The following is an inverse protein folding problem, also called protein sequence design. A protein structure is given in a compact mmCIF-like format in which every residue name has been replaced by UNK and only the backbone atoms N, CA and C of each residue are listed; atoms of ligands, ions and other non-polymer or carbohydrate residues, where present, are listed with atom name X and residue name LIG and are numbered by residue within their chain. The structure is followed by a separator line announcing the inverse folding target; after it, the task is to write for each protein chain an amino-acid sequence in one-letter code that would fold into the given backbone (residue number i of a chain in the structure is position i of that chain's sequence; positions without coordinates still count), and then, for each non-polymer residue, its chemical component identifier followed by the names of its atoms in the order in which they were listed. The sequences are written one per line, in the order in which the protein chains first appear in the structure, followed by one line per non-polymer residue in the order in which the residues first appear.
data_IF_649905722189
#
_entry.id   IF_649905722189
#
_cell.length_a   1.000
_cell.length_b   1.000
_cell.length_c   1.000
_cell.angle_alpha   90.00
_cell.angle_beta   90.00
_cell.angle_gamma   90.00
#
_symmetry.space_group_name_H-M   'P 1'
#
loop_
_entity.id
_entity.type
_entity.pdbx_description
1 polymer ?
#
# COMPACT_ATOMS: atom_id res chain seq x y z
N UNK A 1 -33.52 -0.82 -18.54
CA UNK A 1 -34.09 -0.42 -17.08
C UNK A 1 -32.61 -0.38 -15.96
N UNK A 2 -31.44 -1.05 -15.84
CA UNK A 2 -30.68 -0.82 -15.13
C UNK A 2 -29.86 0.01 -15.28
N UNK A 3 -29.89 0.99 -16.56
CA UNK A 3 -29.08 1.95 -16.53
C UNK A 3 -29.83 3.28 -15.89
N UNK A 4 -31.02 3.30 -16.18
CA UNK A 4 -31.75 4.23 -15.50
C UNK A 4 -31.76 4.38 -13.92
N UNK A 5 -31.23 3.48 -13.70
CA UNK A 5 -30.78 3.39 -11.76
C UNK A 5 -29.63 3.80 -11.48
N UNK A 6 -28.72 3.92 -12.49
CA UNK A 6 -27.25 4.05 -12.25
C UNK A 6 -27.61 5.63 -12.55
N UNK A 7 -28.13 6.14 -13.01
CA UNK A 7 -28.12 7.29 -13.61
C UNK A 7 -29.41 8.09 -12.24
N UNK A 8 -30.02 7.54 -11.80
CA UNK A 8 -30.96 8.48 -10.63
C UNK A 8 -29.78 8.44 -9.29
N UNK A 9 -29.01 7.23 -9.02
CA UNK A 9 -28.30 7.22 -7.92
C UNK A 9 -27.23 8.64 -8.25
N UNK A 10 -26.66 9.01 -9.80
CA UNK A 10 -25.75 10.14 -9.49
C UNK A 10 -26.82 11.40 -9.21
N UNK A 11 -28.16 11.35 -9.14
CA UNK A 11 -29.11 12.54 -8.89
C UNK A 11 -28.88 13.21 -7.53
N UNK A 12 -29.26 12.06 -6.88
CA UNK A 12 -29.62 11.48 -5.30
C UNK A 12 -28.24 12.77 -4.42
N UNK A 13 -27.17 12.94 -4.96
CA UNK A 13 -26.03 13.57 -4.55
C UNK A 13 -26.33 15.07 -4.23
N UNK A 14 -27.72 15.82 -4.80
CA UNK A 14 -27.80 17.09 -4.46
C UNK A 14 -28.22 17.19 -3.28
N UNK A 15 -27.71 17.61 -2.37
CA UNK A 15 -27.78 18.12 -0.76
C UNK A 15 -29.07 19.38 -0.92
N UNK A 16 -30.07 19.04 -0.05
CA UNK A 16 -30.88 20.32 0.31
C UNK A 16 -30.15 21.94 0.33
N UNK A 17 -29.31 21.81 -0.35
CA UNK A 17 -28.76 23.37 -0.24
C UNK A 17 -27.75 23.45 -2.19
N UNK A 18 -28.35 22.89 -2.56
CA UNK A 18 -28.10 22.87 -4.23
C UNK A 18 -26.45 23.08 -4.48
N UNK A 19 -25.92 22.45 -3.74
CA UNK A 19 -24.30 21.71 -3.68
C UNK A 19 -24.18 20.75 -4.39
N UNK A 20 -24.04 20.04 -5.82
CA UNK A 20 -23.65 19.06 -6.51
C UNK A 20 -22.90 18.39 -5.31
N UNK A 21 -22.47 17.51 -4.82
CA UNK A 21 -21.39 16.40 -4.07
C UNK A 21 -20.95 15.45 -5.78
N UNK A 22 -21.32 15.91 -6.01
CA UNK A 22 -20.84 14.80 -7.48
C UNK A 22 -19.26 14.93 -8.23
N UNK A 23 -18.55 13.93 -7.60
CA UNK A 23 -16.73 13.65 -8.30
C UNK A 23 -16.77 14.23 -9.47
N UNK A 24 -15.98 15.37 -9.26
CA UNK A 24 -15.66 16.36 -10.63
C UNK A 24 -15.10 15.43 -11.54
N UNK A 25 -15.43 14.97 -12.86
CA UNK A 25 -15.14 14.18 -13.82
C UNK A 25 -13.47 14.08 -14.08
N UNK A 26 -12.68 14.98 -14.01
CA UNK A 26 -11.63 15.29 -14.16
C UNK A 26 -10.61 14.65 -12.93
N UNK A 27 -11.22 14.71 -12.27
CA UNK A 27 -10.36 14.02 -10.66
C UNK A 27 -10.48 12.56 -10.39
N UNK A 28 -11.31 12.02 -11.44
CA UNK A 28 -11.28 10.36 -11.22
C UNK A 28 -10.22 10.33 -13.08
N UNK A 29 -9.95 11.02 -14.07
CA UNK A 29 -9.13 10.88 -14.73
C UNK A 29 -7.80 10.69 -14.34
N UNK A 30 -7.74 12.08 -13.47
CA UNK A 30 -6.55 11.88 -13.01
C UNK A 30 -5.86 10.95 -12.01
N UNK A 31 -7.03 10.44 -10.83
CA UNK A 31 -6.70 9.22 -10.52
C UNK A 31 -6.45 8.20 -11.17
N UNK A 32 -7.23 7.77 -12.25
CA UNK A 32 -6.90 6.25 -13.11
C UNK A 32 -5.82 6.75 -13.76
N UNK A 33 -5.62 7.61 -14.25
CA UNK A 33 -4.09 8.17 -15.04
C UNK A 33 -2.81 7.95 -14.20
N UNK A 34 -2.87 8.12 -12.74
CA UNK A 34 -2.05 8.25 -11.87
C UNK A 34 -1.72 6.81 -11.30
N UNK A 35 -2.70 5.84 -11.33
CA UNK A 35 -2.67 4.92 -11.37
C UNK A 35 -2.19 3.91 -12.36
N UNK A 36 -2.44 4.00 -13.86
CA UNK A 36 -2.29 3.44 -14.27
C UNK A 36 -0.85 3.64 -14.88
N UNK A 37 -0.10 4.64 -14.92
CA UNK A 37 1.41 5.45 -14.86
C UNK A 37 2.20 5.12 -13.80
N UNK A 38 1.75 4.24 -12.30
CA UNK A 38 2.26 4.42 -11.21
C UNK A 38 3.44 3.56 -10.82
N UNK A 39 3.20 2.22 -11.90
CA UNK A 39 4.31 1.21 -12.11
C UNK A 39 5.89 1.68 -13.00
N UNK A 40 5.52 2.65 -14.28
CA UNK A 40 6.60 3.23 -14.99
C UNK A 40 7.41 4.36 -14.47
N UNK A 41 8.50 3.55 -14.02
CA UNK A 41 9.54 4.79 -13.64
C UNK A 41 10.50 4.64 -15.08
N UNK A 42 10.59 5.99 -14.74
CA UNK A 42 11.03 6.90 -16.22
C UNK A 42 12.67 7.55 -15.62
N UNK A 43 12.38 7.93 -14.55
CA UNK A 43 13.43 8.86 -13.71
C UNK A 43 14.19 8.60 -12.57
N UNK A 44 15.50 8.06 -12.63
CA UNK A 44 16.22 7.29 -11.36
C UNK A 44 15.05 8.04 -10.20
N UNK A 45 15.56 6.56 -9.23
CA UNK A 45 14.77 6.40 -8.13
C UNK A 45 14.98 7.73 -7.35
N UNK A 46 14.21 8.19 -6.79
CA UNK A 46 14.31 9.37 -5.47
C UNK A 46 13.84 10.53 -6.11
N UNK A 47 13.67 10.55 -7.80
CA UNK A 47 12.76 11.27 -8.28
C UNK A 47 11.34 11.29 -8.63
N UNK A 48 10.59 12.52 -8.64
CA UNK A 48 9.41 12.38 -9.00
C UNK A 48 8.87 11.74 -10.40
N UNK A 49 8.13 10.35 -10.89
CA UNK A 49 7.67 10.08 -11.79
C UNK A 49 6.62 10.91 -12.50
N UNK A 50 6.50 10.50 -13.71
CA UNK A 50 5.58 10.76 -14.84
C UNK A 50 3.92 10.08 -13.75
N UNK A 51 3.77 9.64 -13.10
CA UNK A 51 2.76 9.38 -12.16
C UNK A 51 2.80 10.32 -10.97
N UNK A 52 3.63 10.92 -10.16
CA UNK A 52 3.58 11.60 -8.88
C UNK A 52 3.15 13.39 -9.97
N UNK A 53 3.68 13.71 -11.22
CA UNK A 53 3.36 14.92 -11.97
C UNK A 53 1.76 14.69 -12.44
N UNK A 54 1.17 13.81 -12.98
CA UNK A 54 -0.18 13.27 -13.13
C UNK A 54 -0.92 13.77 -11.70
N UNK A 55 -0.33 13.42 -10.53
CA UNK A 55 -0.90 13.55 -9.47
C UNK A 55 -1.03 14.64 -9.16
N UNK A 56 -0.32 16.00 -9.13
CA UNK A 56 0.16 16.69 -8.52
C UNK A 56 -0.77 17.95 -9.09
N UNK A 57 -1.81 17.19 -10.41
CA UNK A 57 -2.76 18.38 -11.03
C UNK A 57 -4.10 17.77 -10.11
N UNK A 58 -4.38 16.48 -9.14
CA UNK A 58 -5.57 16.59 -8.98
C UNK A 58 -4.90 16.92 -7.38
N UNK A 59 -4.15 17.09 -6.91
CA UNK A 59 -3.75 17.94 -5.57
C UNK A 59 -4.61 19.08 -5.31
N UNK A 60 -3.68 20.08 -5.96
CA UNK A 60 -4.17 21.69 -6.26
C UNK A 60 -5.29 22.09 -6.33
N UNK A 61 -6.46 21.27 -6.96
CA UNK A 61 -7.87 21.71 -7.32
C UNK A 61 -8.59 20.62 -6.18
N UNK A 62 -8.29 19.66 -5.78
CA UNK A 62 -9.06 19.34 -4.60
C UNK A 62 -8.48 19.87 -3.26
N UNK A 63 -7.54 21.12 -2.79
CA UNK A 63 -7.41 21.52 -1.64
C UNK A 63 -7.89 23.06 -2.15
N UNK A 64 -8.43 23.53 -3.20
CA UNK A 64 -9.92 24.37 -3.14
C UNK A 64 -11.02 24.04 -3.08
N UNK A 65 -11.31 22.95 -3.84
CA UNK A 65 -12.76 22.12 -3.66
C UNK A 65 -12.91 22.26 -1.78
N UNK A 66 -12.29 21.80 -1.36
CA UNK A 66 -12.09 21.29 0.21
C UNK A 66 -12.32 22.14 0.60
N UNK A 67 -11.59 23.80 0.61
CA UNK A 67 -11.73 25.01 1.19
C UNK A 67 -13.43 25.20 0.60
N UNK A 68 -13.62 25.42 -0.42
CA UNK A 68 -14.92 25.84 -0.86
C UNK A 68 -16.14 24.86 -0.61
N UNK A 69 -15.94 23.80 -0.46
CA UNK A 69 -17.34 22.83 -0.02
C UNK A 69 -17.15 22.28 1.04
N UNK A 70 -18.71 22.29 2.23
CA UNK A 70 -18.45 22.29 3.70
C UNK A 70 -17.96 20.67 4.04
N UNK A 71 -16.46 20.29 4.10
CA UNK A 71 -16.43 19.19 4.29
C UNK A 71 -16.51 18.77 5.65
N UNK A 72 -16.88 17.20 6.57
CA UNK A 72 -16.57 17.19 7.41
C UNK A 72 -15.85 17.72 8.12
N UNK A 73 -15.65 17.68 9.55
CA UNK A 73 -14.57 18.31 10.50
C UNK A 73 -13.45 17.42 10.68
N UNK A 74 -11.87 17.72 10.16
CA UNK A 74 -10.60 17.32 10.23
C UNK A 74 -10.72 16.59 11.56
N UNK A 75 -10.58 14.65 11.61
CA UNK A 75 -10.32 13.95 12.79
C UNK A 75 -9.09 13.87 12.94
N UNK A 76 -8.56 13.25 13.90
CA UNK A 76 -7.08 13.07 14.39
C UNK A 76 -6.57 13.28 13.67
N UNK A 77 -6.81 11.79 12.71
CA UNK A 77 -5.96 10.92 11.43
C UNK A 77 -5.22 12.50 10.79
N UNK A 78 -6.13 13.10 10.09
CA UNK A 78 -5.79 14.49 8.98
C UNK A 78 -4.67 15.11 10.21
N UNK A 79 -4.88 15.34 11.57
CA UNK A 79 -4.35 16.21 12.36
C UNK A 79 -3.12 15.65 12.39
N UNK A 80 -2.79 14.58 13.16
CA UNK A 80 -1.85 13.94 13.57
C UNK A 80 -1.07 13.98 12.01
N UNK A 81 -1.43 13.27 11.06
CA UNK A 81 -0.88 13.47 9.69
C UNK A 81 -0.08 14.61 9.06
N UNK A 82 -1.21 15.55 8.95
CA UNK A 82 -0.56 17.20 8.88
C UNK A 82 0.37 17.26 10.22
N UNK A 83 0.14 17.23 10.97
CA UNK A 83 1.18 17.68 12.27
C UNK A 83 2.61 16.70 11.85
N UNK A 84 2.75 15.31 11.69
CA UNK A 84 3.93 15.04 11.41
C UNK A 84 4.53 15.41 9.62
N UNK A 85 3.97 16.16 8.88
CA UNK A 85 4.14 16.79 7.63
C UNK A 85 4.66 17.90 7.76
N UNK A 86 4.37 18.57 9.11
CA UNK A 86 4.60 20.02 9.21
C UNK A 86 5.99 19.93 10.03
N UNK A 87 5.84 18.93 11.07
CA UNK A 87 7.34 18.80 11.72
C UNK A 87 8.19 18.32 11.07
N UNK A 88 8.31 17.34 9.96
CA UNK A 88 9.22 16.81 9.10
C UNK A 88 9.94 18.05 8.39
N UNK A 89 8.89 19.09 8.01
CA UNK A 89 9.44 20.54 7.24
C UNK A 89 10.37 21.23 8.25
N UNK A 90 9.94 21.71 9.35
CA UNK A 90 10.27 22.03 10.71
C UNK A 90 11.79 21.39 11.07
N UNK A 91 12.23 20.03 11.46
CA UNK A 91 13.13 20.17 11.46
C UNK A 91 13.90 20.07 10.30
N UNK A 92 13.91 19.68 9.16
CA UNK A 92 14.70 19.74 7.91
C UNK A 92 14.65 21.24 7.60
N UNK A 93 14.21 21.79 7.61
CA UNK A 93 14.26 23.40 7.26
C UNK A 93 15.40 23.71 8.62
N UNK A 94 15.71 23.46 9.68
CA UNK A 94 16.30 24.03 10.55
C UNK A 94 17.75 22.95 10.49
N UNK A 95 18.06 22.10 10.17
CA UNK A 95 19.32 21.87 9.68
C UNK A 95 19.67 21.89 8.27
N UNK A 96 18.70 22.34 7.13
CA UNK A 96 18.93 23.32 6.07
C UNK A 96 19.28 24.62 6.37
N UNK A 97 18.87 25.23 7.63
CA UNK A 97 19.72 26.62 7.50
C UNK A 97 21.08 27.00 8.08
N UNK A 98 21.64 25.25 8.36
CA UNK A 98 23.22 25.33 8.94
C UNK A 98 23.80 24.98 7.96
N UNK A 99 23.23 23.56 6.87
CA UNK A 99 24.11 23.04 6.41
C UNK A 99 23.83 23.54 4.45
N UNK A 100 23.13 24.24 4.24
CA UNK A 100 22.49 24.83 2.53
C UNK A 100 22.36 22.98 1.97
N UNK A 101 22.08 21.83 2.67
CA UNK A 101 22.14 20.80 1.50
C UNK A 101 20.40 20.67 1.29
N UNK A 102 20.12 20.47 -0.03
CA UNK A 102 18.70 20.64 -0.57
C UNK A 102 18.24 19.14 -0.34
N UNK A 103 18.95 18.20 0.19
CA UNK A 103 18.17 16.84 0.27
C UNK A 103 17.29 17.14 1.58
N UNK A 104 17.63 17.90 3.02
CA UNK A 104 16.30 18.04 3.28
C UNK A 104 15.43 19.01 2.84
N UNK A 105 15.67 19.95 2.08
CA UNK A 105 13.96 19.94 1.77
C UNK A 105 13.56 19.13 0.40
N UNK A 106 14.10 18.57 -0.35
CA UNK A 106 13.82 17.37 -0.93
C UNK A 106 13.13 16.10 0.03
N UNK A 107 13.23 16.21 1.47
CA UNK A 107 13.01 14.83 2.02
C UNK A 107 11.05 14.98 2.78
N UNK A 108 11.74 16.76 3.10
CA UNK A 108 9.83 17.32 3.56
C UNK A 108 9.57 17.21 2.21
N UNK A 109 9.29 17.11 1.19
CA UNK A 109 8.83 17.58 0.23
C UNK A 109 7.92 16.02 -0.36
N UNK A 110 8.51 14.63 0.05
CA UNK A 110 7.84 14.00 -0.42
C UNK A 110 7.22 13.22 1.14
N UNK A 111 7.38 13.90 2.55
CA UNK A 111 6.07 13.99 3.40
C UNK A 111 4.72 14.25 2.95
N UNK A 112 5.24 15.59 3.08
CA UNK A 112 3.97 16.57 2.28
C UNK A 112 3.33 16.41 0.80
N UNK A 113 3.93 15.77 0.15
CA UNK A 113 3.50 15.31 -0.87
C UNK A 113 2.35 13.71 -0.65
N UNK A 114 3.25 13.22 -0.17
CA UNK A 114 2.10 11.71 0.03
C UNK A 114 1.09 11.48 1.24
N UNK A 115 1.02 13.02 2.12
CA UNK A 115 0.12 13.11 2.85
C UNK A 115 -0.32 13.88 1.88
N UNK A 116 -0.80 15.04 1.21
CA UNK A 116 -1.73 15.49 0.34
C UNK A 116 -2.08 14.13 -0.68
N UNK A 117 -1.47 13.33 -1.20
CA UNK A 117 -1.95 12.30 -1.65
C UNK A 117 -2.93 11.32 -1.26
N UNK A 118 -2.88 10.86 0.36
CA UNK A 118 -3.25 10.02 1.44
C UNK A 118 -5.20 11.27 1.43
N UNK A 119 -4.41 12.59 1.35
CA UNK A 119 -6.05 13.44 1.58
C UNK A 119 -6.50 13.19 0.34
N UNK A 120 -6.13 13.49 -0.82
CA UNK A 120 -6.82 13.32 -2.00
C UNK A 120 -7.34 12.07 -2.57
N UNK A 121 -6.92 10.81 -2.15
CA UNK A 121 -7.74 9.74 -2.35
C UNK A 121 -8.56 9.61 -1.47
N UNK A 122 -8.62 10.22 -0.12
CA UNK A 122 -9.98 9.83 0.73
C UNK A 122 -11.04 10.80 0.02
N UNK A 123 -10.65 12.20 -0.10
CA UNK A 123 -11.51 13.51 -0.77
C UNK A 123 -12.01 12.77 -1.90
N UNK A 124 -11.57 11.82 -2.86
CA UNK A 124 -12.41 11.02 -4.00
C UNK A 124 -13.14 9.83 -3.27
N UNK A 125 -12.72 9.17 -2.33
CA UNK A 125 -13.31 7.88 -1.72
C UNK A 125 -14.86 8.30 -0.86
N UNK A 126 -14.94 9.52 -0.72
CA UNK A 126 -16.03 9.82 0.33
C UNK A 126 -17.32 9.93 -0.21
N UNK A 127 -16.77 11.08 -2.11
CA UNK A 127 -17.89 11.99 -2.84
C UNK A 127 -18.01 10.43 -3.60
N UNK A 128 -17.49 9.44 -3.91
CA UNK A 128 -18.03 8.00 -4.86
C UNK A 128 -17.56 6.95 -4.57
N UNK A 129 -17.61 6.46 -3.56
CA UNK A 129 -16.62 5.31 -2.82
C UNK A 129 -17.12 4.13 -3.71
N UNK A 130 -18.10 3.55 -4.13
CA UNK A 130 -18.64 2.36 -4.70
C UNK A 130 -17.54 2.50 -6.40
N UNK A 131 -18.06 3.95 -7.07
CA UNK A 131 -17.32 4.01 -8.09
C UNK A 131 -15.85 3.88 -8.23
N UNK A 132 -15.01 4.64 -6.97
CA UNK A 132 -13.70 5.16 -6.71
C UNK A 132 -13.28 3.28 -6.63
N UNK A 133 -13.97 2.81 -6.04
CA UNK A 133 -13.62 0.90 -5.30
C UNK A 133 -13.28 0.47 -6.51
N UNK A 134 -14.32 0.14 -7.25
CA UNK A 134 -14.60 -0.60 -8.76
C UNK A 134 -13.30 0.12 -9.73
N UNK A 135 -13.29 1.50 -10.03
CA UNK A 135 -12.41 2.55 -10.93
C UNK A 135 -10.54 1.81 -10.46
N UNK A 136 -10.29 2.21 -9.12
CA UNK A 136 -9.06 1.62 -8.57
C UNK A 136 -8.86 0.08 -8.79
N UNK A 137 -9.69 -1.12 -8.52
CA UNK A 137 -9.62 -2.32 -8.53
C UNK A 137 -9.17 -2.86 -9.58
N UNK A 138 -10.04 -2.03 -11.06
CA UNK A 138 -10.10 -2.23 -12.49
C UNK A 138 -8.61 -1.71 -12.77
N UNK A 139 -7.89 -0.65 -12.57
CA UNK A 139 -6.71 -0.20 -12.53
C UNK A 139 -5.73 -1.33 -11.63
N UNK A 140 -5.75 -1.71 -10.76
CA UNK A 140 -5.17 -2.23 -10.27
C UNK A 140 -4.99 -3.19 -11.17
N UNK A 141 -5.71 -4.73 -11.45
CA UNK A 141 -6.07 -5.54 -12.32
C UNK A 141 -5.20 -5.48 -13.69
N UNK A 142 -5.65 -4.22 -14.05
CA UNK A 142 -4.69 -3.95 -15.34
C UNK A 142 -2.95 -3.90 -15.31
N UNK A 143 -2.92 -2.89 -14.40
CA UNK A 143 -1.37 -2.84 -14.32
C UNK A 143 -0.77 -4.29 -13.68
N UNK A 144 -1.29 -5.24 -12.78
CA UNK A 144 -1.16 -6.50 -12.63
C UNK A 144 -0.28 -7.31 -13.22
N UNK A 145 -1.70 -7.05 -14.47
CA UNK A 145 -1.40 -7.78 -15.54
C UNK A 145 -0.44 -7.48 -16.54
N UNK A 146 -0.18 -5.88 -16.81
CA UNK A 146 0.60 -5.76 -17.40
C UNK A 146 2.13 -5.62 -16.66
N UNK A 147 2.40 -5.53 -15.36
CA UNK A 147 3.52 -6.11 -15.00
C UNK A 147 4.08 -7.59 -15.25
N UNK A 148 3.09 -8.62 -14.80
CA UNK A 148 3.66 -10.14 -14.94
C UNK A 148 3.55 -10.33 -16.32
N UNK A 149 2.83 -9.74 -17.69
CA UNK A 149 3.09 -9.76 -19.28
C UNK A 149 4.90 -9.35 -19.20
N UNK A 150 4.92 -8.25 -18.32
CA UNK A 150 6.00 -7.11 -19.19
C UNK A 150 7.84 -8.41 -18.03
N UNK A 151 7.20 -8.82 -17.03
CA UNK A 151 8.19 -9.68 -16.06
C UNK A 151 8.51 -10.75 -17.48
N UNK A 152 7.46 -11.43 -17.55
CA UNK A 152 7.78 -12.56 -18.17
C UNK A 152 8.01 -12.22 -19.58
N UNK A 153 7.94 -11.91 -20.40
CA UNK A 153 7.86 -11.80 -21.81
C UNK A 153 9.15 -10.53 -22.06
N UNK A 154 9.29 -9.57 -21.78
CA UNK A 154 10.31 -8.47 -22.10
C UNK A 154 11.55 -7.99 -20.57
N UNK A 155 11.07 -7.77 -20.01
CA UNK A 155 12.11 -8.40 -18.55
C UNK A 155 13.17 -9.35 -18.88
N UNK A 156 14.06 -9.01 -19.68
CA UNK A 156 15.34 -10.09 -19.29
C UNK A 156 16.62 -9.87 -18.74
N UNK A 157 16.65 -8.82 -18.22
CA UNK A 157 17.69 -7.97 -17.34
C UNK A 157 18.39 -8.10 -16.39
N UNK A 158 19.05 -9.56 -16.67
CA UNK A 158 19.97 -10.40 -15.28
C UNK A 158 19.01 -11.38 -14.48
N UNK A 159 19.68 -12.19 -13.41
CA UNK A 159 18.80 -12.78 -12.28
C UNK A 159 17.98 -12.71 -11.61
N UNK A 160 17.68 -10.85 -11.51
CA UNK A 160 16.48 -10.68 -10.72
C UNK A 160 15.92 -9.49 -11.55
N UNK A 161 14.42 -10.07 -11.73
CA UNK A 161 13.57 -8.94 -12.70
C UNK A 161 13.47 -7.37 -12.01
N UNK A 162 13.24 -6.63 -12.40
CA UNK A 162 13.41 -5.23 -12.53
C UNK A 162 11.54 -4.71 -12.71
N UNK A 163 10.94 -5.08 -13.39
CA UNK A 163 9.92 -4.77 -14.11
C UNK A 163 9.85 -3.99 -15.00
N UNK A 164 9.04 -2.75 -15.02
CA UNK A 164 8.91 -1.13 -15.17
C UNK A 164 9.80 0.05 -14.33
N UNK A 165 10.49 -1.02 -12.79
CA UNK A 165 11.06 -0.30 -12.33
C UNK A 165 12.57 -0.15 -12.07
N UNK A 166 12.81 0.86 -11.41
CA UNK A 166 14.57 0.68 -11.47
C UNK A 166 15.41 -0.31 -10.72
N UNK A 167 14.25 -0.94 -9.95
CA UNK A 167 15.29 -1.79 -8.63
C UNK A 167 14.17 -3.08 -8.20
N UNK A 168 14.37 -4.20 -8.33
CA UNK A 168 13.89 -5.38 -8.17
C UNK A 168 13.00 -4.75 -6.81
N UNK A 169 13.89 -4.23 -5.53
CA UNK A 169 13.10 -4.21 -4.46
C UNK A 169 11.88 -3.25 -4.37
N UNK A 170 11.84 -2.36 -5.65
CA UNK A 170 10.59 -1.55 -5.81
C UNK A 170 9.89 -2.35 -6.47
N UNK A 171 9.58 -3.38 -7.37
CA UNK A 171 9.26 -4.14 -8.15
C UNK A 171 8.56 -4.98 -6.93
N UNK A 172 9.51 -5.66 -5.80
CA UNK A 172 8.94 -6.50 -4.40
C UNK A 172 8.16 -5.37 -3.81
N UNK A 173 8.25 -4.30 -3.61
CA UNK A 173 7.37 -3.38 -2.90
C UNK A 173 6.25 -3.12 -3.75
N UNK A 174 6.09 -2.88 -4.81
CA UNK A 174 4.97 -2.66 -5.49
C UNK A 174 3.89 -3.71 -5.54
N UNK A 175 4.42 -5.23 -5.49
CA UNK A 175 3.54 -6.18 -5.58
C UNK A 175 2.85 -6.44 -4.39
N UNK A 176 3.83 -6.36 -3.29
CA UNK A 176 3.41 -6.51 -1.76
C UNK A 176 2.34 -5.69 -1.41
N UNK A 177 2.32 -4.65 -1.52
CA UNK A 177 1.17 -3.25 -2.05
C UNK A 177 0.05 -3.25 -2.45
N UNK A 178 -0.09 -3.84 -4.06
CA UNK A 178 -1.36 -4.56 -4.79
C UNK A 178 -1.97 -5.10 -4.12
N UNK A 179 -1.13 -6.37 -3.82
CA UNK A 179 -1.59 -8.01 -3.15
C UNK A 179 -2.45 -7.20 -1.84
N UNK A 180 -2.05 -6.05 -0.86
CA UNK A 180 -2.45 -5.81 0.13
C UNK A 180 -3.84 -5.05 0.07
N UNK A 181 -3.47 -4.17 -1.26
CA UNK A 181 -4.64 -3.61 -1.51
C UNK A 181 -5.86 -4.07 -2.55
N UNK A 182 -5.42 -4.92 -3.14
CA UNK A 182 -6.40 -5.76 -3.63
C UNK A 182 -7.70 -6.91 -2.51
N UNK A 183 -6.84 -7.17 -1.27
CA UNK A 183 -8.04 -7.32 -0.36
C UNK A 183 -8.47 -6.67 0.15
N UNK A 184 -8.04 -5.38 0.27
CA UNK A 184 -8.99 -4.01 0.70
C UNK A 184 -10.00 -3.70 -0.17
N UNK A 185 -9.79 -3.80 -1.13
CA UNK A 185 -10.39 -3.02 -2.36
C UNK A 185 -12.00 -4.37 -2.14
N UNK A 186 -11.71 -5.98 -2.32
CA UNK A 186 -12.62 -7.17 -2.25
C UNK A 186 -13.43 -7.01 -0.75
N UNK A 187 -13.04 -6.16 0.10
CA UNK A 187 -13.61 -5.74 0.87
C UNK A 187 -15.20 -6.27 1.44
N UNK A 188 -15.88 -6.07 0.59
CA UNK A 188 -17.75 -6.23 0.25
C UNK A 188 -17.76 -7.19 -0.63
N UNK A 189 -17.27 -8.13 -1.01
CA UNK A 189 -17.01 -9.49 -2.63
C UNK A 189 -16.11 -10.45 -2.02
N UNK A 190 -17.06 -11.61 -2.25
CA UNK A 190 -15.47 -12.62 -2.14
C UNK A 190 -15.16 -13.07 -3.35
N UNK A 191 -13.89 -13.78 -2.59
CA UNK A 191 -12.44 -14.01 -3.73
C UNK A 191 -12.89 -14.99 -4.80
N UNK A 192 -12.70 -14.30 -5.79
CA UNK A 192 -13.35 -15.18 -7.22
C UNK A 192 -11.89 -15.57 -8.01
N UNK A 193 -12.40 -16.97 -8.90
CA UNK A 193 -11.09 -17.18 -9.84
C UNK A 193 -10.33 -16.12 -10.33
N UNK A 194 -10.68 -14.61 -10.58
CA UNK A 194 -9.96 -14.10 -11.49
C UNK A 194 -9.28 -13.41 -10.03
N UNK A 195 -9.42 -12.74 -9.43
CA UNK A 195 -8.42 -12.46 -7.66
C UNK A 195 -7.75 -13.13 -7.77
N UNK A 196 -7.75 -14.99 -7.71
CA UNK A 196 -6.82 -15.63 -7.26
C UNK A 196 -5.91 -15.74 -8.23
N UNK A 197 -6.38 -15.24 -9.44
CA UNK A 197 -5.45 -15.38 -10.88
C UNK A 197 -4.46 -14.14 -10.95
N UNK A 198 -4.92 -13.23 -10.18
CA UNK A 198 -4.40 -11.73 -9.71
C UNK A 198 -3.12 -12.03 -8.69
N UNK A 199 -3.35 -13.32 -8.14
CA UNK A 199 -2.72 -13.16 -6.44
C UNK A 199 -1.34 -14.10 -6.94
N UNK A 200 -1.84 -14.92 -8.17
CA UNK A 200 -0.51 -15.87 -8.31
C UNK A 200 -0.28 -14.94 -9.13
N UNK A 201 -0.02 -13.82 -10.18
CA UNK A 201 0.64 -13.31 -11.21
C UNK A 201 1.35 -12.05 -10.41
N UNK A 202 0.80 -11.76 -8.89
CA UNK A 202 1.77 -10.86 -8.32
C UNK A 202 3.04 -11.80 -7.35
N UNK A 203 2.37 -13.38 -6.56
CA UNK A 203 3.02 -13.89 -6.32
C UNK A 203 4.46 -14.11 -7.08
N UNK A 204 4.25 -14.48 -8.65
CA UNK A 204 5.06 -14.77 -9.72
C UNK A 204 6.07 -13.23 -9.47
N UNK A 205 5.72 -12.33 -9.86
CA UNK A 205 6.29 -11.27 -10.36
C UNK A 205 7.22 -10.53 -8.87
N UNK A 206 6.55 -11.60 -7.71
CA UNK A 206 7.83 -11.34 -6.25
C UNK A 206 8.69 -12.29 -6.51
N UNK A 207 8.11 -13.10 -6.77
CA UNK A 207 9.37 -14.86 -7.09
C UNK A 207 10.34 -14.22 -8.27
N UNK A 208 10.20 -13.46 -8.79
CA UNK A 208 11.32 -12.94 -9.81
C UNK A 208 11.73 -11.69 -9.55
N UNK A 209 11.54 -10.93 -8.91
CA UNK A 209 12.16 -9.93 -8.44
C UNK A 209 13.58 -10.36 -7.38
N UNK A 210 13.03 -11.71 -6.81
CA UNK A 210 14.01 -11.86 -5.79
C UNK A 210 14.59 -10.90 -4.72
N UNK A 211 13.88 -10.01 -4.10
CA UNK A 211 13.50 -9.10 -2.69
C UNK A 211 14.22 -10.31 -1.65
N UNK A 212 15.03 -10.36 -0.76
CA UNK A 212 14.46 -10.99 0.68
C UNK A 212 13.55 -10.60 1.43
N UNK A 213 12.88 -9.32 1.45
CA UNK A 213 12.17 -9.09 2.45
C UNK A 213 10.79 -8.89 1.34
N UNK A 214 11.00 -8.96 0.14
CA UNK A 214 9.72 -8.90 -0.23
C UNK A 214 9.18 -10.72 -0.18
N UNK A 215 9.85 -11.44 -0.44
CA UNK A 215 9.48 -12.53 -0.40
C UNK A 215 9.08 -13.32 0.51
N UNK A 216 9.50 -12.85 2.27
CA UNK A 216 9.11 -12.84 3.31
C UNK A 216 8.00 -12.28 4.01
N UNK A 217 7.45 -11.02 3.07
CA UNK A 217 6.07 -10.11 3.72
C UNK A 217 5.27 -10.56 2.79
N UNK A 218 5.39 -11.48 1.46
CA UNK A 218 4.54 -11.48 0.52
C UNK A 218 4.01 -13.13 1.04
N UNK A 219 5.16 -14.15 1.31
CA UNK A 219 4.46 -15.25 2.22
C UNK A 219 3.60 -14.88 3.24
N UNK A 220 3.43 -13.89 3.93
CA UNK A 220 2.94 -13.69 5.08
C UNK A 220 1.35 -13.04 4.31
N UNK A 221 1.55 -12.42 3.39
CA UNK A 221 0.01 -11.38 2.60
C UNK A 221 -0.51 -13.04 1.97
N UNK A 222 0.26 -14.16 1.23
CA UNK A 222 -0.18 -15.63 1.28
C UNK A 222 -1.47 -15.83 2.02
N UNK A 223 -0.77 -15.60 3.35
CA UNK A 223 -1.51 -16.11 4.38
C UNK A 223 -2.72 -15.51 4.50
N UNK A 224 -2.12 -13.92 4.71
CA UNK A 224 -3.52 -13.67 4.98
C UNK A 224 -4.88 -13.74 3.83
N UNK A 225 -4.35 -13.57 2.49
CA UNK A 225 -5.34 -13.37 1.88
C UNK A 225 -6.03 -15.28 1.89
N UNK A 226 -5.19 -16.14 2.13
CA UNK A 226 -5.96 -17.37 2.67
C UNK A 226 -7.37 -17.60 3.82
N UNK A 227 -6.91 -16.42 4.54
CA UNK A 227 -7.61 -16.92 5.90
C UNK A 227 -8.65 -15.53 5.90
N UNK A 228 -8.62 -14.97 4.41
CA UNK A 228 -9.57 -13.56 4.13
C UNK A 228 -11.32 -13.70 4.74
N UNK A 229 -11.67 -12.69 5.84
CA UNK A 229 -13.10 -13.28 5.81
C UNK A 229 -13.61 -12.83 4.46
N UNK A 230 -13.16 -12.98 3.36
CA UNK A 230 -13.90 -13.02 2.47
C UNK A 230 -13.68 -13.93 1.27
N UNK A 231 -13.02 -15.01 1.89
CA UNK A 231 -11.75 -16.18 1.16
C UNK A 231 -13.10 -16.91 1.58
N UNK A 232 -13.69 -18.06 0.31
CA UNK A 232 -14.65 -18.98 0.76
C UNK A 232 -13.78 -20.17 1.39
N UNK A 233 -14.47 -20.78 1.92
CA UNK A 233 -14.13 -21.88 2.72
C UNK A 233 -13.72 -23.13 1.68
N UNK A 234 -13.57 -23.12 0.62
CA UNK A 234 -12.72 -23.86 -0.26
C UNK A 234 -11.53 -23.65 -0.32
N UNK A 235 -11.23 -22.40 -0.11
CA UNK A 235 -10.26 -21.82 -0.71
C UNK A 235 -9.34 -22.03 0.91
N UNK A 236 -9.87 -22.24 1.82
CA UNK A 236 -9.46 -22.36 3.23
C UNK A 236 -8.45 -23.44 3.33
N UNK A 237 -9.54 -24.73 2.85
CA UNK A 237 -9.22 -25.89 2.75
C UNK A 237 -8.17 -26.35 2.13
N UNK A 238 -8.41 -25.50 0.91
CA UNK A 238 -7.26 -26.18 -0.33
C UNK A 238 -6.01 -25.39 0.15
N UNK A 239 -5.54 -24.36 0.62
CA UNK A 239 -4.43 -23.87 1.47
C UNK A 239 -3.88 -24.41 2.49
N UNK A 240 -5.07 -25.12 3.43
CA UNK A 240 -5.02 -25.71 4.49
C UNK A 240 -4.11 -27.44 4.08
N UNK A 241 -4.76 -27.92 2.56
CA UNK A 241 -4.14 -29.33 2.59
C UNK A 241 -3.02 -28.98 1.87
N UNK A 242 -2.69 -28.22 1.14
CA UNK A 242 -1.60 -27.62 0.36
C UNK A 242 -0.20 -27.33 1.66
N UNK A 243 -0.60 -26.79 2.35
CA UNK A 243 0.31 -26.70 3.81
C UNK A 243 0.62 -28.14 4.08
N UNK A 244 -0.48 -29.07 4.37
CA UNK A 244 -0.40 -29.97 5.24
C UNK A 244 0.66 -30.82 4.42
N UNK A 245 0.20 -30.63 2.82
CA UNK A 245 0.92 -32.25 2.20
C UNK A 245 2.49 -31.46 2.37
N UNK A 246 2.55 -30.14 2.08
CA UNK A 246 4.33 -29.57 1.99
C UNK A 246 4.94 -29.56 3.46
N UNK A 247 4.05 -29.78 4.62
CA UNK A 247 4.63 -30.09 5.74
C UNK A 247 4.94 -32.01 6.06
N UNK A 248 4.18 -32.55 5.38
CA UNK A 248 4.03 -34.34 5.33
C UNK A 248 5.64 -34.97 4.34
N UNK A 249 5.25 -34.09 3.13
CA UNK A 249 6.05 -34.44 2.14
C UNK A 249 7.37 -33.74 3.08
N UNK A 250 7.76 -32.81 3.43
CA UNK A 250 9.05 -32.21 4.34
C UNK A 250 10.03 -33.24 5.06
N UNK A 251 8.44 -33.71 5.67
CA UNK A 251 9.12 -34.94 6.95
C UNK A 251 9.29 -36.26 5.96
N UNK A 252 8.63 -37.24 5.21
CA UNK A 252 8.48 -38.38 4.90
C UNK A 252 9.32 -38.30 3.60
N UNK A 253 9.44 -37.18 2.32
CA UNK A 253 10.51 -37.32 1.44
C UNK A 253 11.52 -36.72 0.84
N UNK A 254 12.42 -35.80 2.01
CA UNK A 254 12.94 -34.32 1.96
C UNK A 254 14.01 -34.69 0.36
N UNK A 255 14.22 -35.89 -0.06
CA UNK A 255 15.05 -36.05 -0.65
C UNK A 255 13.84 -36.10 -3.11
N UNK A 256 12.96 -36.19 -2.29
CA UNK A 256 11.96 -36.09 -3.56
C UNK A 256 11.87 -34.34 -3.54
N UNK A 257 11.78 -33.78 -2.64
CA UNK A 257 11.31 -31.87 -2.42
C UNK A 257 12.83 -31.43 -2.88
N UNK A 258 13.62 -31.95 -2.57
CA UNK A 258 15.08 -31.27 -3.10
C UNK A 258 15.54 -31.94 -4.54
N UNK A 259 15.06 -32.63 -4.95
CA UNK A 259 14.58 -32.73 -6.53
C UNK A 259 13.63 -31.74 -7.15
N UNK A 260 12.23 -31.62 -6.71
CA UNK A 260 11.39 -30.57 -7.26
C UNK A 260 11.63 -29.41 -7.46
N UNK A 261 12.61 -28.54 -6.22
CA UNK A 261 13.08 -27.49 -6.04
C UNK A 261 14.53 -27.03 -7.00
N UNK A 262 15.12 -28.50 -7.52
CA UNK A 262 16.72 -27.92 -8.42
C UNK A 262 15.52 -27.81 -9.44
N UNK A 263 14.47 -28.66 -10.08
CA UNK A 263 14.26 -28.83 -11.72
C UNK A 263 13.09 -27.15 -11.96
N UNK A 264 12.85 -26.57 -10.80
CA UNK A 264 11.94 -25.15 -11.04
C UNK A 264 12.93 -23.97 -10.95
N UNK A 265 13.78 -23.89 -11.65
CA UNK A 265 14.39 -22.60 -11.92
C UNK A 265 14.12 -21.25 -11.16
N UNK A 266 12.91 -21.16 -11.00
CA UNK A 266 12.28 -19.92 -10.01
C UNK A 266 12.09 -20.23 -8.65
N UNK A 267 11.99 -21.11 -7.93
CA UNK A 267 12.11 -22.10 -7.26
C UNK A 267 13.55 -22.22 -6.62
N UNK A 268 14.10 -22.54 -7.32
CA UNK A 268 15.88 -23.03 -6.87
C UNK A 268 16.44 -21.47 -6.94
N UNK A 269 15.92 -20.04 -7.39
CA UNK A 269 16.32 -19.11 -7.17
C UNK A 269 15.86 -18.21 -5.83
N UNK A 270 14.64 -18.66 -5.52
CA UNK A 270 13.98 -18.11 -4.62
C UNK A 270 14.16 -18.87 -2.72
N UNK A 271 15.14 -20.53 -3.34
CA UNK A 271 15.77 -21.20 -2.48
C UNK A 271 16.86 -20.53 -1.64
N UNK A 272 17.53 -20.23 -2.49
CA UNK A 272 19.36 -19.81 -2.84
C UNK A 272 19.14 -18.39 -2.34
N UNK A 273 17.96 -17.48 -2.49
CA UNK A 273 18.37 -16.27 -2.50
C UNK A 273 18.02 -16.16 -0.76
N UNK A 274 16.91 -17.15 -0.21
CA UNK A 274 16.17 -17.00 1.02
C UNK A 274 17.50 -17.50 2.23
N UNK A 275 18.22 -18.67 1.36
CA UNK A 275 19.38 -19.39 2.39
C UNK A 275 20.74 -18.42 2.81
N UNK A 276 21.10 -17.37 1.32
CA UNK A 276 21.96 -16.33 1.69
C UNK A 276 21.48 -15.32 3.03
N UNK A 277 20.17 -15.35 3.16
CA UNK A 277 20.26 -14.04 4.74
C UNK A 277 21.03 -13.73 5.32
N UNK A 278 21.70 -12.85 5.57
CA UNK A 278 22.49 -12.43 6.73
C UNK A 278 24.20 -12.72 6.32
N UNK A 279 24.40 -13.33 5.35
CA UNK A 279 25.61 -13.91 4.63
C UNK A 279 26.15 -12.73 3.62
N UNK A 280 25.07 -11.77 2.75
CA UNK A 280 25.44 -11.14 1.74
C UNK A 280 25.96 -9.29 2.62
N UNK A 281 26.56 -8.84 2.27
CA UNK A 281 27.29 -7.83 2.37
C UNK A 281 26.56 -6.73 2.63
N UNK A 282 25.17 -6.39 1.99
CA UNK A 282 23.91 -5.46 1.80
C UNK A 282 23.44 -5.36 3.14
N UNK A 283 23.44 -6.86 3.12
CA UNK A 283 21.83 -7.72 4.90
C UNK A 283 21.96 -7.08 6.03
N UNK A 284 23.77 -6.73 6.39
CA UNK A 284 24.26 -6.42 7.44
C UNK A 284 23.70 -4.88 8.21
N UNK A 285 22.95 -4.70 9.62
CA UNK A 285 22.67 -3.72 9.75
C UNK A 285 23.36 -2.37 10.10
N UNK A 286 24.56 -2.68 10.02
CA UNK A 286 25.55 -1.42 9.34
C UNK A 286 25.14 -0.51 8.08
N UNK A 287 25.30 -1.89 7.24
CA UNK A 287 25.33 -1.38 5.74
C UNK A 287 24.10 -0.49 5.56
N UNK A 288 23.19 -0.79 6.29
CA UNK A 288 21.52 -0.59 6.08
C UNK A 288 21.69 1.25 7.29
N UNK A 289 22.80 1.29 7.95
CA UNK A 289 22.78 2.38 8.43
C UNK A 289 22.03 2.66 10.01
N UNK A 290 21.87 1.30 10.12
CA UNK A 290 21.31 1.08 12.00
C UNK A 290 22.17 1.68 12.95
N UNK A 291 23.61 1.54 12.53
CA UNK A 291 24.69 1.82 13.49
C UNK A 291 24.66 3.18 13.86
N UNK A 292 23.97 4.58 13.29
CA UNK A 292 23.76 5.70 13.29
C UNK A 292 22.97 5.84 14.51
N UNK A 293 22.08 5.28 15.44
CA UNK A 293 20.94 5.35 16.00
C UNK A 293 21.85 4.80 17.47
N UNK A 294 22.72 4.64 17.69
CA UNK A 294 23.90 3.85 18.50
C UNK A 294 25.08 4.43 18.51
N UNK A 295 25.64 5.44 17.00
CA UNK A 295 26.77 6.20 16.88
C UNK A 295 26.19 7.70 17.82
N UNK A 296 25.07 7.77 17.20
CA UNK A 296 24.90 9.51 17.20
C UNK A 296 23.18 9.05 17.96
N UNK A 297 23.04 8.86 19.48
CA UNK A 297 22.05 8.64 20.43
C UNK A 297 20.86 9.98 20.35
N UNK A 298 21.70 11.03 20.47
CA UNK A 298 21.26 12.57 20.76
C UNK A 298 20.50 12.66 19.57
N UNK A 299 20.29 12.70 18.56
CA UNK A 299 19.25 12.57 17.36
C UNK A 299 17.87 11.66 17.52
N UNK A 300 17.58 10.94 18.39
CA UNK A 300 16.79 10.16 18.32
C UNK A 300 15.60 11.04 19.31
N UNK A 301 15.93 12.07 20.63
CA UNK A 301 15.01 12.77 20.54
C UNK A 301 14.79 14.15 20.07
N UNK A 302 15.14 15.11 19.51
CA UNK A 302 15.09 15.95 18.81
C UNK A 302 14.87 15.67 17.00
N UNK A 303 15.59 14.22 16.51
CA UNK A 303 15.48 14.20 14.97
C UNK A 303 17.00 14.81 14.72
N UNK A 304 17.49 14.51 13.62
CA UNK A 304 18.73 14.44 12.82
C UNK A 304 18.98 15.33 11.83
N UNK A 305 17.49 15.47 11.09
CA UNK A 305 17.03 15.81 10.01
C UNK A 305 17.23 14.76 8.46
N UNK A 306 16.89 14.78 7.76
CA UNK A 306 16.73 13.77 6.88
C UNK A 306 17.70 14.34 5.13
N UNK A 307 19.00 14.64 5.54
CA UNK A 307 20.29 14.65 4.57
C UNK A 307 21.43 14.90 5.40
N UNK A 308 22.20 15.59 4.65
CA UNK A 308 23.80 15.36 5.05
C UNK A 308 24.27 14.50 5.08
N UNK A 309 24.28 13.36 4.57
CA UNK A 309 24.43 12.28 5.30
C UNK A 309 25.97 12.49 6.07
N UNK A 310 26.25 12.57 5.43
CA UNK A 310 28.18 13.11 5.48
C UNK A 310 28.27 13.43 7.07
N UNK A 311 27.62 13.96 8.02
CA UNK A 311 27.39 14.48 9.13
C UNK A 311 27.41 13.39 10.18
N UNK A 312 27.39 12.07 9.54
CA UNK A 312 27.36 10.92 10.13
C UNK A 312 28.68 10.05 9.29
N UNK A 313 29.29 10.19 8.67
CA UNK A 313 30.18 9.42 8.31
C UNK A 313 29.39 8.27 7.25
N UNK A 314 28.20 8.59 6.26
CA UNK A 314 27.40 8.05 5.46
C UNK A 314 27.57 8.56 4.51
N UNK A 315 28.21 7.61 3.56
CA UNK A 315 27.61 7.75 1.74
C UNK A 315 25.93 8.02 1.52
N UNK A 316 25.38 7.38 2.40
CA UNK A 316 24.06 7.29 1.70
C UNK A 316 22.66 7.21 2.75
N UNK A 317 21.58 7.59 2.31
CA UNK A 317 20.38 7.32 3.37
C UNK A 317 20.35 5.89 3.83
N UNK A 318 19.04 6.42 4.93
CA UNK A 318 18.73 5.07 5.98
C UNK A 318 17.98 4.30 5.27
N UNK A 319 18.16 3.05 5.20
CA UNK A 319 17.84 2.01 4.01
C UNK A 319 16.62 1.60 5.22
N UNK A 320 16.20 2.28 6.60
CA UNK A 320 14.80 1.73 6.88
C UNK A 320 14.34 2.76 7.21
N UNK A 321 12.73 2.53 6.40
CA UNK A 321 11.79 3.36 6.94
C UNK A 321 11.20 4.13 8.30
N UNK A 322 11.50 2.70 9.20
CA UNK A 322 11.27 3.00 10.45
C UNK A 322 12.53 3.61 11.44
N UNK A 323 13.58 2.93 11.12
CA UNK A 323 14.92 3.49 11.15
C UNK A 323 15.22 5.03 11.10
N UNK A 324 14.95 5.61 9.75
CA UNK A 324 14.54 6.85 9.25
C UNK A 324 13.94 7.81 10.05
N UNK A 325 12.26 7.23 10.44
CA UNK A 325 11.42 8.08 11.25
C UNK A 325 12.45 8.97 12.65
N UNK A 326 12.74 7.10 13.22
CA UNK A 326 13.08 7.53 14.27
C UNK A 326 14.32 8.65 14.47
N UNK A 327 15.66 8.19 13.91
CA UNK A 327 16.60 9.29 13.61
C UNK A 327 16.20 10.64 13.45
N UNK A 328 15.71 10.18 11.80
CA UNK A 328 15.19 11.81 11.27
C UNK A 328 14.18 13.01 12.16
N UNK A 329 13.56 12.48 12.65
CA UNK A 329 12.26 13.02 13.01
C UNK A 329 12.56 12.78 14.94
N UNK A 330 13.57 12.45 15.35
CA UNK A 330 13.30 11.81 16.88
C UNK A 330 12.01 11.08 17.23
N UNK A 331 12.16 10.58 18.81
CA UNK A 331 10.70 10.35 19.18
C UNK A 331 9.52 10.68 18.76
N UNK A 332 9.48 12.52 18.85
CA UNK A 332 8.53 13.09 18.67
C UNK A 332 7.57 12.86 17.71
N UNK A 333 8.43 12.61 16.54
CA UNK A 333 8.17 12.39 14.92
C UNK A 333 7.62 10.85 14.97
N UNK A 334 8.39 9.92 15.89
CA UNK A 334 8.01 8.64 15.09
C UNK A 334 6.99 8.43 16.18
N UNK A 335 6.65 9.18 17.39
CA UNK A 335 5.20 8.85 17.93
C UNK A 335 4.27 9.66 17.24
N UNK A 336 3.99 10.70 16.62
CA UNK A 336 2.92 11.27 15.61
C UNK A 336 2.74 9.91 14.59
N UNK A 337 3.94 9.87 13.83
CA UNK A 337 3.70 9.04 12.66
C UNK A 337 3.19 8.03 12.85
N UNK A 338 3.84 7.04 14.03
CA UNK A 338 3.01 5.72 14.92
C UNK A 338 1.53 5.80 15.31
N UNK A 339 1.44 6.93 15.71
CA UNK A 339 -0.45 7.53 16.50
C UNK A 339 -1.02 8.04 15.17
N UNK A 340 -0.40 8.51 13.68
CA UNK A 340 -1.16 8.89 12.42
C UNK A 340 -1.81 7.14 11.94
N UNK A 341 -0.45 6.41 12.02
CA UNK A 341 -1.25 4.99 11.36
C UNK A 341 -2.14 4.40 12.42
N UNK A 342 -2.08 4.72 13.54
CA UNK A 342 -2.98 3.70 14.18
C UNK A 342 -4.61 4.78 14.08
N UNK A 343 -4.30 5.93 14.08
CA UNK A 343 -5.66 6.49 13.74
C UNK A 343 -6.53 6.31 12.18
N UNK A 344 -5.73 6.25 11.17
CA UNK A 344 -6.10 5.44 10.20
C UNK A 344 -6.61 4.35 10.31
N UNK A 345 -6.33 3.32 11.36
CA UNK A 345 -6.89 1.88 11.11
C UNK A 345 -7.74 2.03 12.14
N UNK A 346 -8.13 2.71 13.23
CA UNK A 346 -9.12 2.28 14.36
C UNK A 346 -10.17 2.57 14.30
N UNK A 347 -10.50 2.59 12.81
CA UNK A 347 -12.34 2.23 12.13
C UNK A 347 -12.06 1.16 11.40
N UNK A 348 -11.45 0.66 11.31
CA UNK A 348 -11.21 -0.93 10.55
C UNK A 348 -10.92 -2.46 11.12
N UNK A 349 -11.95 -3.03 10.92
CA UNK A 349 -11.61 -4.68 11.54
C UNK A 349 -10.45 -5.03 11.54
N UNK A 350 -10.05 -5.26 12.26
CA UNK A 350 -8.65 -6.06 12.93
C UNK A 350 -8.01 -6.96 11.58
N UNK A 351 -8.73 -7.53 11.28
CA UNK A 351 -8.23 -7.96 10.08
C UNK A 351 -7.58 -7.24 8.74
N UNK A 352 -8.40 -6.10 8.20
CA UNK A 352 -7.93 -5.69 7.15
C UNK A 352 -6.95 -4.88 8.15
N UNK A 353 -7.03 -4.39 9.72
CA UNK A 353 -5.54 -3.75 9.75
C UNK A 353 -4.26 -4.28 9.85
N UNK A 354 -4.52 -5.92 10.28
CA UNK A 354 -3.10 -6.36 10.05
C UNK A 354 -2.51 -6.52 8.57
N UNK A 355 -3.06 -6.14 7.78
CA UNK A 355 -2.08 -6.13 6.37
C UNK A 355 -1.50 -5.38 6.53
N UNK A 356 -1.38 -4.01 7.28
CA UNK A 356 0.48 -3.48 7.65
C UNK A 356 1.15 -3.65 7.93
N UNK A 357 0.71 -4.90 8.73
CA UNK A 357 2.04 -6.01 9.21
C UNK A 357 2.96 -6.07 8.29
N UNK A 358 3.01 -6.96 7.65
CA UNK A 358 3.78 -7.08 6.15
C UNK A 358 4.41 -6.27 5.72
N UNK A 359 3.69 -4.87 5.22
CA UNK A 359 3.89 -3.34 4.87
C UNK A 359 4.94 -3.08 6.13
N UNK A 360 5.21 -3.33 6.98
CA UNK A 360 5.72 -2.60 8.16
C UNK A 360 7.21 -3.04 8.38
N UNK A 361 6.90 -4.74 8.39
CA UNK A 361 7.94 -5.71 8.26
C UNK A 361 9.37 -5.22 6.80
N UNK A 362 8.70 -5.10 5.96
CA UNK A 362 9.61 -4.64 4.79
C UNK A 362 10.32 -3.52 4.68
N UNK A 363 9.39 -2.21 5.67
CA UNK A 363 10.16 -1.21 5.87
C UNK A 363 11.36 -1.44 6.99
N UNK A 364 11.71 -2.29 7.44
CA UNK A 364 12.60 -2.54 8.18
C UNK A 364 14.09 -2.87 7.88
N UNK A 365 13.43 -2.88 6.34
CA UNK A 365 15.01 -3.51 5.53
C UNK A 365 14.81 -2.63 4.32
N UNK A 366 14.15 -1.28 3.94
CA UNK A 366 13.91 -0.28 2.93
C UNK A 366 12.78 0.22 3.44
N UNK A 367 13.44 1.97 2.57
CA UNK A 367 12.87 3.27 2.79
C UNK A 367 11.51 2.91 1.84
N UNK A 368 10.34 2.63 2.80
CA UNK A 368 8.92 2.41 2.02
C UNK A 368 8.25 3.34 2.49
N UNK A 369 8.50 4.53 3.58
CA UNK A 369 7.86 5.27 3.87
C UNK A 369 7.62 6.56 2.91
N UNK A 370 8.33 6.59 2.44
CA UNK A 370 8.16 7.53 1.19
C UNK A 370 7.92 6.98 -0.02
N UNK A 371 7.12 6.04 -0.33
CA UNK A 371 6.71 5.61 -1.43
C UNK A 371 5.27 5.82 -1.59
N UNK A 372 4.27 6.59 -2.80
CA UNK A 372 3.20 6.89 -2.63
C UNK A 372 2.40 6.02 -2.62
N UNK A 373 2.40 4.58 -2.81
CA UNK A 373 1.86 3.77 -2.99
C UNK A 373 1.34 2.98 -1.41
N UNK A 374 2.31 3.28 -0.15
CA UNK A 374 2.01 3.34 0.98
C UNK A 374 0.68 4.32 1.46
N UNK A 375 1.09 5.65 1.10
CA UNK A 375 0.00 6.45 1.35
C UNK A 375 -1.66 5.92 1.12
N UNK A 376 -1.78 5.76 -0.53
CA UNK A 376 -3.02 5.31 -1.07
C UNK A 376 -3.03 4.37 -0.80
N UNK A 377 -2.53 2.92 -0.15
CA UNK A 377 -3.04 1.75 0.68
C UNK A 377 -3.51 2.31 2.23
N UNK A 378 -2.69 3.27 2.58
CA UNK A 378 -3.42 3.67 3.76
C UNK A 378 -4.77 4.65 3.52
N UNK A 379 -4.92 5.32 2.21
CA UNK A 379 -5.97 6.11 2.02
C UNK A 379 -6.85 5.35 1.64
N UNK A 380 -7.37 3.98 0.86
CA UNK A 380 -8.14 2.84 1.05
C UNK A 380 -8.73 2.15 2.00
N UNK A 381 -7.73 2.01 3.23
CA UNK A 381 -7.76 1.67 4.32
C UNK A 381 -8.86 2.79 5.19
N UNK A 382 -8.15 3.90 4.98
CA UNK A 382 -9.07 4.64 6.27
C UNK A 382 -10.70 4.88 5.47
N UNK A 383 -10.86 4.88 4.28
CA UNK A 383 -12.11 5.11 3.08
C UNK A 383 -12.66 3.63 3.24
N UNK A 384 -12.76 2.64 4.21
CA UNK A 384 -13.39 1.42 4.56
C UNK A 384 -14.56 2.26 5.12
N UNK A 385 -14.25 3.22 5.79
CA UNK A 385 -15.68 3.74 6.75
C UNK A 385 -16.79 4.80 5.64
N UNK A 386 -16.21 4.90 4.41
CA UNK A 386 -17.15 5.41 3.88
C UNK A 386 -18.14 4.18 3.12
N UNK A 387 -17.52 3.26 3.32
CA UNK A 387 -18.93 1.58 2.50
C UNK A 387 -19.85 1.97 3.77
N UNK A 388 -20.77 1.98 3.63
CA UNK A 388 -21.80 1.82 4.68
C UNK A 388 -21.92 0.52 4.58
N UNK A 389 -22.34 -0.34 5.68
CA UNK A 389 -22.23 -1.90 6.24
C UNK A 389 -23.72 -2.22 5.54
N UNK A 390 -23.90 -3.29 4.42
CA UNK A 390 -24.99 -3.72 4.12
C UNK A 390 -26.21 -3.86 5.26
N UNK A 391 -26.60 -2.81 5.72
CA UNK A 391 -27.36 -2.67 6.80
C UNK A 391 -28.67 -3.06 6.09
N UNK A 392 -29.10 -2.39 4.89
CA UNK A 392 -30.58 -2.53 4.06
C UNK A 392 -30.47 -4.37 2.96
N UNK A 393 -29.70 -5.52 2.83
CA UNK A 393 -30.43 -6.22 2.11
C UNK A 393 -30.76 -7.56 3.10
N UNK A 394 -30.23 -7.38 4.26
CA UNK A 394 -30.88 -8.10 5.52
C UNK A 394 -31.56 -7.83 5.95
N UNK A 395 -31.97 -6.83 6.52
CA UNK A 395 -33.51 -6.04 6.89
C UNK A 395 -34.30 -6.13 5.67
N UNK A 396 -34.36 -6.05 4.38
CA UNK A 396 -35.24 -5.80 3.83
C UNK A 396 -35.43 -7.48 3.10
N UNK A 397 -34.61 -8.51 3.30
CA UNK A 397 -34.83 -9.96 3.36
C UNK A 397 -35.99 -10.35 4.08
N UNK A 398 -35.19 -9.95 5.78
CA UNK A 398 -35.60 -10.18 6.62
C UNK A 398 -37.50 -9.80 6.97
N UNK A 399 -37.41 -8.28 6.34
CA UNK A 399 -38.68 -7.89 6.30
C UNK A 399 -39.52 -8.41 5.44
N UNK A 400 -39.14 -9.08 4.04
CA UNK A 400 -39.69 -9.58 2.74
C UNK A 400 -40.33 -11.30 3.01
N UNK A 401 -39.17 -11.54 3.91
CA UNK A 401 -39.79 -13.22 4.49
C UNK A 401 -40.65 -12.90 6.06
N UNK A 402 -40.84 -11.70 6.38
CA UNK A 402 -41.77 -12.01 7.63
C UNK A 402 -43.50 -11.18 6.62
N UNK A 403 -43.32 -10.78 5.64
CA UNK A 403 -44.68 -10.17 4.83
C UNK A 403 -45.08 -11.18 3.88
N UNK A 404 -44.36 -12.42 3.82
CA UNK A 404 -44.29 -13.67 2.95
C UNK A 404 -45.27 -14.76 3.97
N UNK A 405 -45.06 -14.95 5.31
CA UNK A 405 -45.10 -15.37 6.05
C UNK A 405 -46.50 -14.91 6.70
N UNK A 406 -47.11 -13.47 6.54
CA UNK A 406 -48.50 -13.40 7.03
C UNK A 406 -49.76 -13.11 5.57
N UNK A 407 -48.98 -13.56 4.37
CA UNK A 407 -49.63 -13.24 3.63
C UNK A 407 -49.88 -14.92 2.69
N UNK A 408 -49.64 -15.57 3.35
CA UNK A 408 -49.67 -17.07 2.84
C UNK A 408 -50.07 -18.12 4.32
N UNK A 409 -50.99 -17.34 5.28
CA UNK A 409 -51.64 -17.42 6.08
C UNK A 409 -53.17 -17.36 6.36
N UNK A 410 -53.71 -16.64 5.52
CA UNK A 410 -54.91 -15.85 5.84
C UNK A 410 -55.72 -16.30 4.69
#
# INVERSE_FOLDING_TARGET
MKQIKLYNAYKDARDTRGISRALPGYLLVVWISYLLLSPFYVFYSGMPQPADMVLVLGLFPMVILSALLPEPKLDSAYLLGGAFAILTFVVNLTYYAFTLDTLFLLSSAFYIFNFLAFCFVIFLFRRAPYTMNQATYICVAIITVMQFLYVLFLDSSGPRHTGTFNNPNQLAYWSLLMACILIVLKRSSSLNLFDMALFSMLAFVQAEALSKAGLITFGLVVVFMAFSPVANKRLKALFMLGLAALIITKVTAPGEISILITNADSIEAVSNRLSKIGDDRDDSARVRGYSRLIDYPQYLIAGAGEGAHYRFNARQELHSGIATILFSYGIIGFTLFFTFLAMVFRRLPIYYGALLIPIILYGLTHQNFRNTGFWVFLALSYSYAFFKPAQRESQNRELDHRLDFFINKG
#
